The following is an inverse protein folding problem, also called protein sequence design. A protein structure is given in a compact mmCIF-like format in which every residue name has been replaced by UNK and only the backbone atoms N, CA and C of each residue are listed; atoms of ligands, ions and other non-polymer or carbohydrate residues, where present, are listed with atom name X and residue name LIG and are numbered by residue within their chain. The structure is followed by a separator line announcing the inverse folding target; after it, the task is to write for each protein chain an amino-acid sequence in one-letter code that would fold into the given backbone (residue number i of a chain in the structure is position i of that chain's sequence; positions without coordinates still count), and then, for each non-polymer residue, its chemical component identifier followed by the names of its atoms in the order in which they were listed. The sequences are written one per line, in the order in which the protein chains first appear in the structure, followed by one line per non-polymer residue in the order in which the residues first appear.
data_IF_191687008484
#
_entry.id   IF_191687008484
#
_cell.length_a   1.000
_cell.length_b   1.000
_cell.length_c   1.000
_cell.angle_alpha   90.00
_cell.angle_beta   90.00
_cell.angle_gamma   90.00
#
_symmetry.space_group_name_H-M   'P 1'
#
loop_
_entity.id
_entity.type
_entity.pdbx_description
1 polymer ?
#
# COMPACT_ATOMS: atom_id res chain seq x y z
N UNK A 1 -2.46 12.00 -8.57
CA UNK A 1 -3.63 11.44 -7.91
C UNK A 1 -4.19 12.70 -6.90
N UNK A 2 -5.65 12.94 -7.27
CA UNK A 2 -6.12 14.12 -6.64
C UNK A 2 -7.46 13.23 -6.37
N UNK A 3 -7.76 14.02 -4.82
CA UNK A 3 -9.76 13.42 -4.00
C UNK A 3 -10.30 14.53 -4.56
N UNK A 4 -11.96 14.41 -5.02
CA UNK A 4 -12.94 15.26 -5.17
C UNK A 4 -13.50 15.48 -4.04
N UNK A 5 -13.59 16.52 -3.25
CA UNK A 5 -13.85 16.78 -1.64
C UNK A 5 -15.20 17.43 -2.07
N UNK A 6 -16.27 17.44 -1.56
CA UNK A 6 -17.29 18.01 -1.46
C UNK A 6 -17.40 19.20 -0.79
N UNK A 7 -18.28 20.20 -0.65
CA UNK A 7 -18.44 21.28 0.29
C UNK A 7 -18.97 20.89 1.16
N UNK A 8 -19.66 19.66 1.73
CA UNK A 8 -20.42 19.13 2.81
C UNK A 8 -19.64 18.09 3.92
N UNK A 9 -18.15 18.32 3.05
CA UNK A 9 -17.74 16.63 3.40
C UNK A 9 -16.84 17.30 4.74
N UNK A 10 -16.70 16.16 5.76
CA UNK A 10 -15.35 16.83 6.45
C UNK A 10 -14.42 16.74 6.27
N UNK A 11 -13.03 17.48 6.18
CA UNK A 11 -12.01 17.41 6.12
C UNK A 11 -10.86 16.40 6.48
N UNK A 12 -11.17 15.74 7.30
CA UNK A 12 -10.54 14.67 7.80
C UNK A 12 -11.09 13.31 6.93
N UNK A 13 -11.90 13.00 6.37
CA UNK A 13 -12.84 12.04 6.07
C UNK A 13 -12.33 12.13 4.06
N UNK A 14 -11.69 13.36 3.81
CA UNK A 14 -10.79 13.26 2.91
C UNK A 14 -9.41 13.36 3.09
N UNK A 15 -8.87 13.64 4.00
CA UNK A 15 -7.62 12.99 3.95
C UNK A 15 -7.69 11.69 4.06
N UNK A 16 -8.07 11.27 4.99
CA UNK A 16 -7.96 9.41 5.15
C UNK A 16 -8.47 9.39 3.75
N UNK A 17 -8.97 9.72 2.74
CA UNK A 17 -9.77 9.45 0.98
C UNK A 17 -8.11 9.15 0.76
N UNK A 18 -7.35 10.48 0.70
CA UNK A 18 -6.45 10.95 0.08
C UNK A 18 -5.15 9.90 0.79
N UNK A 19 -5.10 9.88 2.11
CA UNK A 19 -4.18 8.89 2.22
C UNK A 19 -4.53 7.34 2.04
N UNK A 20 -5.43 6.70 1.59
CA UNK A 20 -5.63 5.11 1.47
C UNK A 20 -5.28 5.52 -0.17
N UNK A 21 -5.44 6.18 -0.83
CA UNK A 21 -5.41 6.42 -2.63
C UNK A 21 -3.03 6.24 -2.69
N UNK A 22 -3.10 7.26 -1.74
CA UNK A 22 -1.47 7.28 -1.66
C UNK A 22 -0.70 6.26 -1.43
N UNK A 23 -0.87 5.53 -0.16
CA UNK A 23 -1.26 3.76 -0.17
C UNK A 23 -1.10 3.00 -1.16
N UNK A 24 -2.37 3.07 -2.13
CA UNK A 24 -3.10 2.25 -2.69
C UNK A 24 -1.81 2.19 -3.77
N UNK A 25 -1.79 3.17 -4.35
CA UNK A 25 -0.55 3.59 -5.26
C UNK A 25 0.84 3.54 -5.08
N UNK A 26 1.32 3.52 -3.71
CA UNK A 26 2.54 2.78 -3.19
C UNK A 26 3.41 4.14 -3.34
N UNK A 27 2.90 5.64 -3.52
CA UNK A 27 3.69 6.66 -4.26
C UNK A 27 5.17 6.45 -3.23
N UNK A 28 4.87 6.66 -1.86
CA UNK A 28 6.21 6.75 -1.04
C UNK A 28 6.88 5.67 -1.15
N UNK A 29 6.76 4.45 -1.69
CA UNK A 29 7.24 3.37 -1.64
C UNK A 29 8.25 3.09 -3.17
N UNK A 30 7.88 3.66 -4.12
CA UNK A 30 8.54 4.08 -5.33
C UNK A 30 9.05 5.12 -5.41
N UNK A 31 9.31 6.32 -4.51
CA UNK A 31 10.46 7.53 -4.30
C UNK A 31 11.75 6.68 -3.81
N UNK A 32 10.71 6.23 -2.29
CA UNK A 32 11.91 5.64 -1.81
C UNK A 32 13.09 4.11 -2.90
N UNK A 33 12.14 3.07 -3.00
CA UNK A 33 13.13 2.54 -4.27
C UNK A 33 14.04 3.29 -5.29
N UNK A 34 13.87 4.61 -5.82
CA UNK A 34 14.40 5.38 -6.64
C UNK A 34 15.91 5.68 -5.69
N UNK A 35 15.76 5.83 -4.98
CA UNK A 35 16.79 6.92 -4.06
C UNK A 35 17.98 6.45 -3.82
N UNK A 36 17.96 5.17 -4.03
CA UNK A 36 19.24 3.81 -3.79
C UNK A 36 19.26 3.05 -4.94
N UNK A 37 20.59 2.54 -5.36
CA UNK A 37 20.95 1.51 -6.41
C UNK A 37 20.23 0.48 -6.03
N UNK A 38 19.56 -0.38 -6.72
CA UNK A 38 19.31 -1.69 -5.88
C UNK A 38 19.60 -3.28 -6.91
N UNK A 39 20.04 -4.19 -6.21
CA UNK A 39 20.66 -5.15 -6.79
C UNK A 39 19.46 -6.15 -7.49
N UNK A 40 19.37 -7.07 -8.02
CA UNK A 40 18.02 -7.36 -9.07
C UNK A 40 17.40 -8.41 -7.98
N UNK A 41 18.78 -9.10 -7.27
CA UNK A 41 18.43 -10.16 -6.22
C UNK A 41 17.33 -10.08 -5.27
N UNK A 42 17.68 -8.01 -4.70
CA UNK A 42 16.63 -7.76 -3.71
C UNK A 42 15.23 -7.49 -4.09
N UNK A 43 14.86 -7.33 -5.39
CA UNK A 43 13.36 -7.25 -6.30
C UNK A 43 12.99 -8.61 -6.07
N UNK A 44 13.71 -9.98 -6.43
CA UNK A 44 13.39 -11.07 -6.72
C UNK A 44 13.19 -11.25 -5.00
N UNK A 45 13.58 -11.26 -4.10
CA UNK A 45 13.41 -11.22 -2.91
C UNK A 45 12.16 -11.04 -2.40
N UNK A 46 12.07 -9.12 -2.43
CA UNK A 46 11.47 -7.93 -2.13
C UNK A 46 9.98 -9.05 -2.38
N UNK A 47 10.07 -9.34 -3.88
CA UNK A 47 8.56 -9.74 -4.27
C UNK A 47 7.82 -11.08 -3.50
N UNK A 48 9.04 -12.30 -3.28
CA UNK A 48 8.89 -13.22 -2.57
C UNK A 48 8.18 -12.99 -1.00
N UNK A 49 9.06 -11.77 -0.31
CA UNK A 49 8.33 -11.40 1.13
C UNK A 49 6.85 -10.87 0.50
N UNK A 50 6.39 -10.17 -0.53
CA UNK A 50 5.26 -9.83 -0.23
C UNK A 50 4.13 -10.84 -0.54
N UNK A 51 4.63 -11.18 -1.28
CA UNK A 51 3.69 -12.77 -1.97
C UNK A 51 3.62 -13.79 -0.25
N UNK A 52 4.47 -13.91 0.58
CA UNK A 52 4.23 -14.99 1.82
C UNK A 52 3.53 -14.24 2.44
N UNK A 53 3.61 -12.87 2.77
CA UNK A 53 3.20 -11.74 4.02
C UNK A 53 1.45 -11.90 3.43
N UNK A 54 1.02 -11.77 2.35
CA UNK A 54 -0.32 -11.72 1.57
C UNK A 54 -0.50 -12.86 1.63
N UNK A 55 0.01 -13.94 1.90
CA UNK A 55 -0.65 -15.47 1.35
C UNK A 55 -0.60 -15.47 2.93
N UNK A 56 0.08 -15.07 4.25
CA UNK A 56 -0.27 -15.43 5.70
C UNK A 56 -1.15 -14.70 6.00
N UNK A 57 -1.98 -13.53 5.49
CA UNK A 57 -2.69 -11.98 5.91
C UNK A 57 -3.97 -13.24 5.56
N UNK A 58 -4.39 -13.54 4.15
CA UNK A 58 -5.49 -14.71 3.73
C UNK A 58 -5.83 -15.66 4.63
N UNK A 59 -4.71 -16.14 4.86
CA UNK A 59 -5.00 -17.52 5.66
C UNK A 59 -5.27 -17.11 7.10
N UNK A 60 -4.77 -16.27 7.39
CA UNK A 60 -5.68 -15.92 8.85
C UNK A 60 -6.69 -15.03 9.02
N UNK A 61 -7.20 -14.12 7.90
CA UNK A 61 -8.46 -13.24 8.11
C UNK A 61 -9.44 -14.86 7.93
N UNK A 62 -9.21 -16.05 6.73
CA UNK A 62 -10.06 -17.02 6.71
C UNK A 62 -10.39 -17.77 7.90
N UNK A 63 -9.09 -18.39 8.56
CA UNK A 63 -9.04 -18.75 9.55
C UNK A 63 -10.26 -18.30 11.02
N UNK A 64 -10.28 -16.66 11.07
CA UNK A 64 -11.21 -16.20 11.84
C UNK A 64 -12.55 -15.93 11.53
N UNK A 65 -12.91 -15.72 10.40
CA UNK A 65 -13.96 -15.83 9.78
C UNK A 65 -15.19 -16.94 9.94
N UNK A 66 -14.24 -17.96 10.28
CA UNK A 66 -14.68 -19.88 10.76
C UNK A 66 -14.81 -19.53 11.69
#
# INVERSE_FOLDING_TARGET
MSVIVHSNENIDSALKRLHREVLREKVLETYRSKAFRIREADLKIAKRKEWAKMKRRRRTAARRAK
#
